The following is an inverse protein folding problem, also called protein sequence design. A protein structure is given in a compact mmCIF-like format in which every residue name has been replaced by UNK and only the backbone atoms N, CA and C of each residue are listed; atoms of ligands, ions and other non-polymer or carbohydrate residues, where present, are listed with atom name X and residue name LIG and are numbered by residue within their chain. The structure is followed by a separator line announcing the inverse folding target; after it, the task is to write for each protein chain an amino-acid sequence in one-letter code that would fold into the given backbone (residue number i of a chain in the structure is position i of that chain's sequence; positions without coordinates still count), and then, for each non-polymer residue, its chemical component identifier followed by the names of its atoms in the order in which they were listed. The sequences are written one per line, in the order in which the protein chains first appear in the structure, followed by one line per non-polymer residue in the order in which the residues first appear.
data_IF_084016537599
#
_entry.id   IF_084016537599
#
_cell.length_a   1.000
_cell.length_b   1.000
_cell.length_c   1.000
_cell.angle_alpha   90.00
_cell.angle_beta   90.00
_cell.angle_gamma   90.00
#
_symmetry.space_group_name_H-M   'P 1'
#
loop_
_entity.id
_entity.type
_entity.pdbx_description
1 polymer ?
#
# COMPACT_ATOMS: atom_id res chain seq x y z
N UNK A 1 4.63 -1.74 26.71
CA UNK A 1 4.49 -1.04 25.48
C UNK A 1 3.33 -1.21 24.34
N UNK A 2 2.38 -0.59 24.38
CA UNK A 2 1.20 -0.61 23.60
C UNK A 2 1.79 -1.33 21.87
N UNK A 3 1.62 -2.21 21.81
CA UNK A 3 1.73 -2.76 20.53
C UNK A 3 0.64 -2.90 19.65
N UNK A 4 0.67 -2.34 18.61
CA UNK A 4 -0.43 -2.59 17.43
C UNK A 4 -1.35 -1.07 17.47
N UNK A 5 -1.07 0.02 17.08
CA UNK A 5 -1.63 1.61 17.56
C UNK A 5 -2.82 1.40 16.63
N UNK A 6 -2.82 0.35 15.41
CA UNK A 6 -4.36 0.24 14.69
C UNK A 6 -5.27 -0.11 15.40
N UNK A 7 -5.19 -0.82 16.88
CA UNK A 7 -6.52 -0.97 17.89
C UNK A 7 -6.86 -0.10 18.54
N UNK A 8 -5.43 0.71 19.05
CA UNK A 8 -5.84 1.66 20.36
C UNK A 8 -5.88 3.40 19.60
N UNK A 9 -5.03 3.71 18.70
CA UNK A 9 -5.13 5.36 18.19
C UNK A 9 -5.57 5.85 16.84
N UNK A 10 -6.64 6.00 17.30
CA UNK A 10 -7.45 7.00 15.76
C UNK A 10 -6.54 8.03 14.84
N UNK A 11 -5.28 8.05 15.41
CA UNK A 11 -4.60 9.36 14.84
C UNK A 11 -3.99 8.53 14.03
N UNK A 12 -3.57 7.29 14.18
CA UNK A 12 -2.63 6.42 13.72
C UNK A 12 -3.32 5.51 12.56
N UNK A 13 -4.85 5.18 12.74
CA UNK A 13 -5.59 4.94 11.86
C UNK A 13 -5.96 5.93 10.51
N UNK A 14 -6.16 7.33 11.12
CA UNK A 14 -6.07 8.52 10.41
C UNK A 14 -5.21 8.56 9.40
N UNK A 15 -4.10 8.51 9.31
CA UNK A 15 -2.59 8.54 9.23
C UNK A 15 -2.85 7.55 8.27
N UNK A 16 -2.63 6.27 8.59
CA UNK A 16 -2.26 5.40 7.80
C UNK A 16 -3.59 4.62 6.65
N UNK A 17 -4.59 5.12 6.73
CA UNK A 17 -5.66 5.33 5.77
C UNK A 17 -5.93 6.77 4.78
N UNK A 18 -4.90 7.55 5.06
CA UNK A 18 -4.44 8.33 3.94
C UNK A 18 -3.57 8.30 3.20
N UNK A 19 -2.78 7.62 3.20
CA UNK A 19 -0.98 7.20 2.44
C UNK A 19 -1.25 7.63 1.30
N UNK A 20 -2.76 6.98 0.22
CA UNK A 20 -3.03 6.98 -1.11
C UNK A 20 -3.13 8.99 -1.32
N UNK A 21 -3.89 9.41 0.01
CA UNK A 21 -4.24 11.24 -0.29
C UNK A 21 -3.09 11.93 -0.19
N UNK A 22 -1.91 11.22 0.45
CA UNK A 22 -0.67 12.26 0.43
C UNK A 22 -0.03 12.16 -0.94
N UNK A 23 -0.18 10.66 -1.61
CA UNK A 23 0.66 10.59 -3.06
C UNK A 23 0.14 11.80 -4.00
N UNK A 24 -1.47 11.02 -3.78
CA UNK A 24 -2.08 12.23 -5.11
C UNK A 24 -1.83 13.98 -4.87
N UNK A 25 -1.82 14.10 -3.25
CA UNK A 25 -1.12 15.48 -3.29
C UNK A 25 -0.02 16.04 -3.73
N UNK A 26 0.89 14.99 -3.95
CA UNK A 26 2.59 14.71 -4.13
C UNK A 26 2.50 15.02 -6.03
N UNK A 27 1.37 14.33 -6.55
CA UNK A 27 1.43 14.01 -7.95
C UNK A 27 0.49 14.99 -8.79
N UNK A 28 -0.35 15.57 -7.80
CA UNK A 28 -1.68 17.07 -8.20
C UNK A 28 -0.52 18.27 -8.30
N UNK A 29 -0.03 18.34 -7.24
CA UNK A 29 0.38 20.01 -6.25
C UNK A 29 2.17 20.12 -6.60
N UNK A 30 2.73 19.38 -6.96
CA UNK A 30 4.46 18.87 -6.68
C UNK A 30 4.73 18.34 -8.11
N UNK A 31 4.06 17.65 -8.50
CA UNK A 31 4.70 17.09 -10.25
C UNK A 31 5.53 18.24 -11.14
N UNK A 32 5.01 19.76 -11.22
CA UNK A 32 6.14 20.10 -11.98
C UNK A 32 7.59 19.98 -11.48
N UNK A 33 7.46 19.71 -9.98
CA UNK A 33 8.98 20.04 -8.92
C UNK A 33 9.66 18.86 -9.53
N UNK A 34 9.20 17.61 -9.69
CA UNK A 34 9.52 16.02 -9.36
C UNK A 34 9.52 15.46 -11.01
N UNK A 35 9.27 15.79 -12.38
CA UNK A 35 9.70 15.33 -13.63
C UNK A 35 9.04 13.80 -13.71
N UNK A 36 8.03 13.38 -12.84
CA UNK A 36 8.23 11.69 -13.17
C UNK A 36 6.99 11.67 -13.10
N UNK A 37 6.66 9.92 -13.96
CA UNK A 37 5.35 9.43 -13.91
C UNK A 37 5.10 8.26 -12.77
N UNK A 38 6.26 8.20 -11.76
CA UNK A 38 5.89 7.44 -11.08
C UNK A 38 5.99 7.88 -9.65
N UNK A 39 5.87 7.40 -8.45
CA UNK A 39 5.36 7.86 -7.29
C UNK A 39 5.39 6.51 -6.46
N UNK A 40 5.84 6.47 -4.70
CA UNK A 40 5.85 5.06 -4.24
C UNK A 40 5.74 5.60 -2.70
N UNK A 41 4.89 5.43 -1.45
CA UNK A 41 5.14 5.14 -0.03
C UNK A 41 5.55 3.68 0.13
N UNK A 42 6.59 4.67 1.32
CA UNK A 42 7.56 4.13 1.92
C UNK A 42 7.41 4.18 3.68
N UNK A 43 6.92 3.51 4.49
CA UNK A 43 6.67 3.87 5.90
C UNK A 43 7.91 4.75 6.45
N UNK A 44 7.82 5.43 7.31
CA UNK A 44 8.74 6.05 8.07
C UNK A 44 8.95 4.52 9.22
N UNK A 45 10.50 4.04 9.53
CA UNK A 45 10.66 3.32 9.65
C UNK A 45 10.97 2.27 9.47
N UNK A 46 10.34 1.59 8.05
CA UNK A 46 10.59 0.67 6.99
C UNK A 46 12.16 0.17 7.49
N UNK A 47 12.26 -1.14 7.75
CA UNK A 47 13.64 -1.90 7.50
C UNK A 47 13.76 -1.91 9.47
N UNK A 48 13.09 -1.34 10.01
CA UNK A 48 13.19 -1.49 11.53
C UNK A 48 14.56 -1.54 12.70
N UNK A 49 15.55 -0.17 11.75
CA UNK A 49 16.90 -0.04 12.54
C UNK A 49 17.69 -1.41 11.94
N UNK A 50 17.76 -1.82 10.51
CA UNK A 50 18.79 -2.25 9.74
C UNK A 50 19.58 -0.95 9.56
N UNK A 51 20.64 -0.70 10.08
CA UNK A 51 21.42 0.60 9.71
C UNK A 51 22.04 0.21 8.41
N UNK A 52 22.11 -0.70 7.59
CA UNK A 52 21.96 -0.84 6.44
C UNK A 52 21.01 -0.13 5.33
N UNK A 53 20.05 -0.34 5.92
CA UNK A 53 18.55 0.48 5.14
C UNK A 53 18.89 2.15 4.03
N UNK A 54 19.72 2.78 4.72
CA UNK A 54 20.32 3.79 4.00
C UNK A 54 21.18 3.65 2.60
N UNK A 55 22.32 2.62 2.95
CA UNK A 55 22.60 2.28 1.84
C UNK A 55 21.72 1.47 1.02
N UNK A 56 21.17 1.04 1.26
CA UNK A 56 20.17 -0.17 0.26
C UNK A 56 19.08 1.35 -0.50
N UNK A 57 19.24 1.99 0.39
CA UNK A 57 18.11 3.75 -0.52
C UNK A 57 18.79 4.06 -1.57
N UNK A 58 19.99 4.65 -0.95
CA UNK A 58 20.99 5.45 -1.73
C UNK A 58 21.35 4.46 -2.97
N UNK A 59 21.71 3.56 -3.08
CA UNK A 59 21.92 2.86 -4.50
C UNK A 59 20.67 1.95 -4.96
N UNK A 60 19.35 2.45 -4.18
CA UNK A 60 17.90 1.54 -4.94
C UNK A 60 17.72 2.27 -6.08
N UNK A 61 17.64 1.90 -7.50
CA UNK A 61 17.27 2.37 -8.56
C UNK A 61 16.30 1.19 -8.78
N UNK A 62 14.84 2.16 -8.65
CA UNK A 62 13.67 1.32 -8.88
C UNK A 62 13.10 0.98 -10.29
N UNK A 63 14.24 -0.13 -11.09
CA UNK A 63 13.73 -0.36 -12.69
C UNK A 63 12.56 -1.12 -12.68
N UNK A 64 12.27 -2.21 -11.95
CA UNK A 64 11.37 -2.85 -12.28
C UNK A 64 10.07 -2.44 -12.01
N UNK A 65 9.76 -1.25 -10.94
CA UNK A 65 8.70 -0.39 -10.66
C UNK A 65 8.47 0.46 -11.73
N UNK A 66 9.65 1.06 -12.21
CA UNK A 66 9.36 2.03 -13.58
C UNK A 66 9.38 1.54 -14.92
N UNK A 67 9.49 0.01 -14.67
CA UNK A 67 9.05 -0.23 -16.04
C UNK A 67 7.15 -0.68 -15.98
N UNK A 68 6.80 -0.72 -14.87
CA UNK A 68 4.84 -0.68 -14.23
C UNK A 68 4.35 0.75 -15.31
N UNK A 69 3.94 0.33 -16.05
CA UNK A 69 2.55 1.47 -16.69
C UNK A 69 1.49 1.17 -16.50
N UNK A 70 0.53 2.09 -16.20
CA UNK A 70 -1.01 1.75 -16.00
C UNK A 70 -1.05 0.53 -14.57
N UNK A 71 -0.22 0.25 -13.51
CA UNK A 71 -0.19 -0.70 -12.62
C UNK A 71 0.11 0.04 -11.21
N UNK A 72 -0.60 -0.67 -10.00
CA UNK A 72 0.15 -0.17 -8.69
C UNK A 72 0.89 -1.78 -8.15
N UNK A 73 2.34 -1.60 -7.59
CA UNK A 73 3.12 -2.77 -7.44
C UNK A 73 2.40 -2.67 -5.45
N UNK A 74 2.38 -4.03 -5.09
CA UNK A 74 2.40 -4.48 -3.71
C UNK A 74 3.30 -5.52 -3.36
N UNK A 75 3.71 -5.58 -2.34
CA UNK A 75 4.30 -6.82 -1.64
C UNK A 75 3.41 -7.88 -1.56
N UNK A 76 3.49 -9.26 -1.84
CA UNK A 76 2.40 -10.27 -1.42
C UNK A 76 2.96 -10.91 -0.50
N UNK A 77 2.86 -10.91 1.07
CA UNK A 77 3.24 -11.69 1.73
C UNK A 77 2.77 -13.00 1.61
N UNK A 78 0.99 -13.13 1.65
CA UNK A 78 0.10 -14.30 1.25
C UNK A 78 -0.81 -14.78 0.39
N UNK A 79 -1.02 -15.71 -0.31
CA UNK A 79 -1.90 -15.95 -1.12
C UNK A 79 -2.90 -15.14 -1.32
N UNK A 80 -4.00 -14.76 -2.16
CA UNK A 80 -5.17 -13.71 -1.91
C UNK A 80 -6.15 -15.07 -2.07
N UNK A 81 -5.84 -16.10 -2.67
CA UNK A 81 -6.87 -17.24 -2.37
C UNK A 81 -7.11 -17.70 -1.32
N UNK A 82 -6.28 -17.54 0.08
CA UNK A 82 -7.00 -17.86 0.89
C UNK A 82 -7.90 -16.42 1.61
N UNK A 83 -8.07 -15.52 1.28
CA UNK A 83 -8.91 -13.99 1.50
C UNK A 83 -10.51 -13.72 0.50
N UNK A 84 -10.20 -14.73 -0.38
CA UNK A 84 -11.45 -14.90 -1.73
C UNK A 84 -12.80 -15.40 -0.41
N UNK A 85 -12.82 -15.96 -0.03
CA UNK A 85 -13.96 -16.41 0.77
C UNK A 85 -14.37 -16.25 1.82
N UNK A 86 -13.62 -14.81 2.05
CA UNK A 86 -14.13 -14.12 3.40
C UNK A 86 -14.88 -13.11 2.77
N UNK A 87 -14.71 -12.31 1.63
CA UNK A 87 -15.18 -11.25 1.17
C UNK A 87 -15.26 -10.50 1.64
N UNK A 88 -16.15 -9.61 1.73
CA UNK A 88 -15.70 -8.15 3.24
C UNK A 88 -15.42 -8.30 4.38
N UNK A 89 -15.96 -9.67 4.71
CA UNK A 89 -15.47 -9.68 6.61
C UNK A 89 -14.10 -10.06 6.77
N UNK A 90 -13.13 -10.17 5.62
CA UNK A 90 -11.74 -9.68 6.46
C UNK A 90 -11.54 -8.93 7.44
N UNK A 91 -12.05 -8.03 7.66
CA UNK A 91 -11.67 -7.20 9.20
C UNK A 91 -12.22 -8.16 10.53
N UNK A 92 -12.89 -8.90 10.18
CA UNK A 92 -13.72 -9.77 11.07
C UNK A 92 -12.56 -11.16 11.29
N UNK A 93 -11.33 -11.17 10.29
CA UNK A 93 -10.61 -12.40 10.97
C UNK A 93 -9.03 -11.90 11.73
N UNK A 94 -8.89 -12.69 12.14
CA UNK A 94 -7.35 -13.06 12.68
C UNK A 94 -6.73 -13.39 12.00
N UNK A 95 -5.88 -12.96 10.72
CA UNK A 95 -5.71 -13.67 9.43
C UNK A 95 -4.19 -12.39 9.74
N UNK A 96 -3.23 -13.22 9.19
CA UNK A 96 -1.91 -12.20 8.89
C UNK A 96 -2.37 -11.75 7.39
N UNK A 97 -2.18 -10.04 7.13
CA UNK A 97 -2.40 -9.33 6.09
C UNK A 97 -1.93 -9.98 4.80
N UNK A 98 -2.46 -9.97 3.92
CA UNK A 98 -2.24 -10.54 2.21
C UNK A 98 -1.10 -9.88 1.61
N UNK A 99 -1.22 -8.33 1.56
CA UNK A 99 -0.39 -7.24 1.21
C UNK A 99 0.31 -6.60 2.31
N UNK A 100 1.90 -6.29 2.07
CA UNK A 100 2.20 -5.58 2.33
C UNK A 100 1.59 -3.77 2.46
N UNK A 101 1.40 -3.28 3.59
CA UNK A 101 1.01 -1.76 4.14
C UNK A 101 2.04 -0.88 3.92
N UNK A 102 3.38 -1.16 4.41
CA UNK A 102 4.90 -0.55 4.51
C UNK A 102 5.01 0.13 2.68
N UNK A 103 4.97 -0.60 2.05
CA UNK A 103 5.38 -0.17 0.63
C UNK A 103 4.15 -0.64 -0.52
N UNK A 104 4.32 0.82 -1.21
CA UNK A 104 3.35 0.46 -2.54
C UNK A 104 3.89 1.45 -3.69
N UNK A 105 3.64 1.56 -4.59
CA UNK A 105 4.13 2.47 -5.82
C UNK A 105 3.68 1.89 -7.42
N UNK A 106 3.86 2.53 -8.19
CA UNK A 106 3.77 2.76 -9.57
C UNK A 106 3.61 3.99 -10.73
N UNK A 107 2.52 4.04 -11.60
CA UNK A 107 2.67 5.07 -12.23
C UNK A 107 1.27 5.94 -11.78
N UNK A 108 1.66 7.38 -11.88
CA UNK A 108 0.65 7.82 -11.35
C UNK A 108 -1.12 7.79 -11.48
N UNK A 109 -1.23 7.09 -12.95
CA UNK A 109 -2.53 7.23 -13.42
C UNK A 109 -3.12 6.02 -12.67
N UNK A 110 -2.17 4.80 -12.42
CA UNK A 110 -2.86 3.37 -11.31
C UNK A 110 -2.58 4.05 -9.99
N UNK A 111 -1.88 4.66 -9.85
CA UNK A 111 -2.37 5.15 -8.13
C UNK A 111 -3.47 6.02 -7.80
N UNK A 112 -3.78 7.18 -8.66
CA UNK A 112 -5.44 7.96 -8.60
C UNK A 112 -6.29 7.25 -9.22
N UNK A 113 -6.22 6.25 -10.15
CA UNK A 113 -7.16 4.84 -9.62
C UNK A 113 -7.49 4.19 -8.70
N UNK A 114 -6.47 3.79 -8.20
CA UNK A 114 -6.53 3.03 -6.89
C UNK A 114 -6.97 4.09 -5.52
N UNK A 115 -6.66 5.39 -5.78
CA UNK A 115 -6.79 6.08 -4.72
C UNK A 115 -8.58 6.58 -4.67
N UNK A 116 -8.74 6.64 -5.64
CA UNK A 116 -10.54 6.38 -6.27
C UNK A 116 -11.10 5.34 -5.75
N UNK A 117 -10.88 4.29 -6.05
CA UNK A 117 -11.19 2.63 -5.94
C UNK A 117 -11.05 2.85 -4.23
N UNK A 118 -9.76 3.15 -3.48
CA UNK A 118 -9.93 2.97 -2.34
C UNK A 118 -11.12 3.83 -1.16
N UNK A 119 -11.41 4.81 -1.69
CA UNK A 119 -12.17 5.85 -1.06
C UNK A 119 -13.59 5.54 -1.25
N UNK A 120 -13.65 4.82 -2.41
CA UNK A 120 -15.28 4.42 -2.56
C UNK A 120 -15.66 3.23 -1.28
N UNK A 121 -14.65 2.38 -1.50
CA UNK A 121 -14.49 1.21 -0.65
C UNK A 121 -14.68 1.44 0.93
N UNK A 122 -13.63 2.75 1.11
CA UNK A 122 -13.53 3.08 2.31
C UNK A 122 -14.76 3.97 2.94
N UNK A 123 -15.12 4.67 2.24
CA UNK A 123 -16.79 5.29 2.49
C UNK A 123 -17.80 3.60 2.56
N UNK A 124 -17.59 3.08 1.60
CA UNK A 124 -18.84 2.11 1.59
C UNK A 124 -18.69 1.24 2.93
N UNK A 125 -17.29 0.80 3.63
CA UNK A 125 -17.42 0.26 4.86
C UNK A 125 -17.53 1.03 5.86
N UNK A 126 -17.30 2.38 5.99
CA UNK A 126 -17.84 3.61 6.93
C UNK A 126 -19.25 3.61 7.23
N UNK A 127 -20.03 3.30 6.28
CA UNK A 127 -21.38 3.13 6.37
C UNK A 127 -21.73 1.98 6.93
N UNK A 128 -21.06 1.12 6.88
CA UNK A 128 -21.48 -0.06 7.50
C UNK A 128 -20.85 0.01 9.35
N UNK A 129 -20.28 0.92 9.29
CA UNK A 129 -19.35 1.08 10.91
C UNK A 129 -18.00 0.16 10.75
N UNK A 130 -17.91 0.06 9.66
CA UNK A 130 -16.35 -0.70 9.47
C UNK A 130 -15.50 0.45 9.40
N UNK A 131 -13.95 0.22 10.17
CA UNK A 131 -12.90 0.77 10.32
C UNK A 131 -11.85 -0.19 10.33
N UNK A 132 -10.66 -0.05 9.73
CA UNK A 132 -9.56 -1.27 9.40
C UNK A 132 -8.66 -0.67 9.64
N UNK A 133 -7.35 -1.58 9.21
CA UNK A 133 -5.80 -0.80 8.99
C UNK A 133 -6.02 -0.65 7.70
N UNK A 134 -4.75 -0.25 7.35
CA UNK A 134 -4.91 0.40 5.46
C UNK A 134 -4.34 -0.68 4.65
N UNK A 135 -3.84 -1.80 5.49
CA UNK A 135 -3.38 -3.02 4.59
C UNK A 135 -4.77 -4.11 4.19
N UNK A 136 -5.88 -3.92 4.16
CA UNK A 136 -6.94 -4.51 3.94
C UNK A 136 -7.97 -3.81 3.13
N UNK A 137 -7.48 -2.64 2.80
CA UNK A 137 -8.23 -1.99 2.16
C UNK A 137 -7.61 -2.51 0.52
N UNK A 138 -6.56 -2.24 -0.01
CA UNK A 138 -6.03 -2.69 -1.18
C UNK A 138 -5.96 -3.82 -1.41
N UNK A 139 -6.50 -5.25 -1.11
CA UNK A 139 -6.44 -6.15 -1.32
C UNK A 139 -8.18 -6.07 -1.35
N UNK A 140 -9.80 -5.63 -1.22
CA UNK A 140 -10.78 -5.12 -1.83
C UNK A 140 -10.46 -4.51 -2.86
N UNK A 141 -9.95 -3.36 -3.30
CA UNK A 141 -9.94 -2.87 -4.24
C UNK A 141 -9.22 -4.34 -5.39
N UNK A 142 -8.06 -5.01 -5.00
CA UNK A 142 -7.96 -5.69 -5.34
C UNK A 142 -8.67 -6.42 -6.29
N UNK A 143 -9.68 -7.38 -5.20
CA UNK A 143 -10.99 -7.87 -5.50
C UNK A 143 -11.62 -7.79 -6.95
N UNK A 144 -11.91 -6.39 -6.56
CA UNK A 144 -12.57 -5.48 -7.78
C UNK A 144 -11.88 -5.09 -9.11
N UNK A 145 -10.65 -4.84 -9.17
CA UNK A 145 -9.95 -4.55 -9.86
C UNK A 145 -8.66 -5.41 -10.20
N UNK A 146 -8.46 -6.46 -10.26
CA UNK A 146 -7.08 -7.29 -10.34
C UNK A 146 -6.00 -6.72 -11.05
N UNK A 147 -6.91 -6.07 -12.60
CA UNK A 147 -6.08 -6.04 -13.47
C UNK A 147 -4.82 -4.74 -13.09
N UNK A 148 -5.38 -3.46 -12.26
CA UNK A 148 -4.84 -2.72 -11.50
C UNK A 148 -3.44 -3.21 -11.02
N UNK A 149 -3.24 -4.08 -10.54
CA UNK A 149 -2.44 -4.95 -9.44
C UNK A 149 -1.37 -5.18 -9.97
N UNK A 150 0.09 -5.59 -9.51
CA UNK A 150 1.72 -5.66 -9.96
C UNK A 150 1.65 -6.50 -8.21
N UNK A 151 0.82 -7.52 -8.17
CA UNK A 151 1.54 -8.49 -6.77
C UNK A 151 3.20 -9.03 -6.94
N UNK A 152 3.75 -8.49 -6.12
CA UNK A 152 5.17 -9.72 -6.12
C UNK A 152 5.54 -10.53 -5.04
N UNK A 153 5.45 -11.67 -5.04
CA UNK A 153 5.96 -12.32 -3.45
C UNK A 153 6.95 -12.57 -2.84
N UNK A 154 6.76 -11.63 -1.73
CA UNK A 154 8.08 -11.12 -1.27
C UNK A 154 7.31 -10.80 1.01
N UNK A 155 8.59 -10.59 1.34
CA UNK A 155 8.10 -10.30 3.13
C UNK A 155 8.14 -9.16 3.20
N UNK A 156 8.06 -8.34 4.32
CA UNK A 156 8.16 -7.27 4.95
C UNK A 156 9.26 -6.64 4.31
N UNK A 157 9.83 -5.93 4.34
CA UNK A 157 11.00 -4.98 3.75
C UNK A 157 11.33 -5.01 2.56
N UNK A 158 10.98 -5.72 2.17
CA UNK A 158 12.09 -6.45 0.85
C UNK A 158 11.71 -5.58 -0.26
N UNK A 159 11.63 -4.61 -0.27
CA UNK A 159 10.69 -3.74 -1.45
C UNK A 159 12.39 -3.47 -2.25
N UNK A 160 13.64 -2.99 -1.42
CA UNK A 160 14.47 -2.65 -2.50
C UNK A 160 14.88 -3.44 -2.75
N UNK A 161 15.17 -4.72 -2.49
CA UNK A 161 15.23 -6.28 -3.50
C UNK A 161 14.75 -6.38 -4.29
N UNK A 162 13.50 -5.92 -4.26
CA UNK A 162 12.52 -6.64 -5.61
C UNK A 162 12.35 -5.88 -6.77
N UNK A 163 12.15 -4.37 -6.36
CA UNK A 163 11.95 -3.52 -6.97
C UNK A 163 12.83 -2.87 -7.64
N UNK A 164 14.28 -3.20 -7.15
CA UNK A 164 15.93 -3.00 -7.58
C UNK A 164 15.91 -3.32 -9.38
#
# INVERSE_FOLDING_TARGET
MLQNPEGFSVEYIILMNNKLSFLKVAMEVYIPVFNTSHFSWIDGGYGHGDENIFDKFQNWTPSKLLALNKKVAFLQLHDTEMFKKSGLRLHKKSIDPEFSGEFFGGHKSAILELHHLYNEMFRSLLIENVVDDDQNFPLFCYFETPRLFNLVKGGWFDAFKLFG
#
